data_IF_509560682301
#
_entry.id   IF_509560682301
#
_cell.length_a   1.000
_cell.length_b   1.000
_cell.length_c   1.000
_cell.angle_alpha   90.00
_cell.angle_beta   90.00
_cell.angle_gamma   90.00
#
_symmetry.space_group_name_H-M   'P 1'
#
loop_
_entity.id
_entity.type
_entity.pdbx_description
1 polymer ?
#
# COMPACT_ATOMS: atom_id res chain seq x y z
N UNK A 1 -3.20 -1.26 21.96
CA UNK A 1 -3.59 -0.53 21.26
C UNK A 1 -3.43 -1.41 20.16
N UNK A 2 -5.04 -1.72 19.36
CA UNK A 2 -4.74 -2.77 17.90
C UNK A 2 -3.98 -1.68 16.72
N UNK A 3 -2.96 -2.76 16.12
CA UNK A 3 -2.07 -2.15 14.37
C UNK A 3 -2.73 -0.56 13.44
N UNK A 4 -4.22 -1.90 13.52
CA UNK A 4 -5.04 -0.83 12.46
C UNK A 4 -6.40 0.00 13.82
N UNK A 5 -6.92 0.27 13.60
CA UNK A 5 -8.03 0.83 14.47
C UNK A 5 -9.14 1.68 13.78
N UNK A 6 -10.41 1.06 13.31
CA UNK A 6 -11.66 2.14 13.03
C UNK A 6 -12.39 2.59 13.81
N UNK A 7 -13.10 3.81 14.22
CA UNK A 7 -14.44 3.84 14.52
C UNK A 7 -15.25 4.42 14.06
N UNK A 8 -16.25 4.25 13.29
CA UNK A 8 -17.29 4.64 12.59
C UNK A 8 -16.96 4.88 11.37
N UNK A 9 -15.79 4.79 11.17
CA UNK A 9 -15.53 4.72 9.72
C UNK A 9 -16.47 4.96 8.47
N UNK A 10 -16.77 6.24 7.95
CA UNK A 10 -17.23 6.38 6.77
C UNK A 10 -16.87 6.66 5.86
N UNK A 11 -16.79 6.70 4.13
CA UNK A 11 -16.26 7.29 3.19
C UNK A 11 -17.14 6.97 2.52
N UNK A 12 -17.35 8.35 1.64
CA UNK A 12 -18.17 8.69 0.17
C UNK A 12 -17.10 9.45 -1.07
N UNK A 13 -17.11 8.81 -1.99
CA UNK A 13 -16.82 8.84 -3.17
C UNK A 13 -17.74 10.12 -3.58
N UNK A 14 -16.88 11.13 -4.21
CA UNK A 14 -17.75 12.53 -5.10
C UNK A 14 -18.06 11.71 -6.16
N UNK A 15 -19.85 11.90 -6.86
CA UNK A 15 -19.36 12.00 -8.40
C UNK A 15 -19.76 13.67 -8.81
N UNK A 16 -18.56 13.37 -10.14
CA UNK A 16 -18.52 14.64 -10.83
C UNK A 16 -19.17 14.55 -12.34
N UNK A 17 -19.62 15.34 -12.38
CA UNK A 17 -19.83 15.74 -14.11
C UNK A 17 -18.37 15.74 -15.03
N UNK A 18 -18.67 15.81 -16.52
CA UNK A 18 -17.83 16.52 -17.36
C UNK A 18 -17.00 17.28 -17.14
N UNK A 19 -17.72 18.18 -16.37
CA UNK A 19 -17.14 19.86 -16.13
C UNK A 19 -16.40 19.70 -14.62
N UNK A 20 -16.25 18.34 -13.93
CA UNK A 20 -15.87 18.38 -12.83
C UNK A 20 -16.25 18.57 -11.45
N UNK A 21 -17.96 19.61 -11.47
CA UNK A 21 -19.00 19.81 -10.46
C UNK A 21 -19.61 18.40 -9.76
N UNK A 22 -19.64 18.46 -8.42
CA UNK A 22 -19.69 17.42 -8.00
C UNK A 22 -21.79 17.25 -8.07
N UNK A 23 -22.25 15.92 -8.78
CA UNK A 23 -23.57 15.72 -8.72
C UNK A 23 -23.83 15.02 -8.01
N UNK A 24 -23.42 14.79 -7.61
CA UNK A 24 -23.61 13.31 -6.13
C UNK A 24 -23.00 12.70 -5.50
N UNK A 25 -23.03 11.55 -4.48
CA UNK A 25 -22.01 11.03 -3.86
C UNK A 25 -22.67 9.28 -3.76
N UNK A 26 -21.62 8.80 -3.85
CA UNK A 26 -21.65 7.20 -3.21
C UNK A 26 -20.78 6.98 -1.68
N UNK A 27 -21.76 6.20 -1.04
CA UNK A 27 -21.10 5.79 0.24
C UNK A 27 -20.39 4.44 -0.03
N UNK A 28 -19.48 4.43 0.30
CA UNK A 28 -18.74 2.95 -0.33
C UNK A 28 -17.88 2.57 1.41
N UNK A 29 -18.24 2.95 2.13
CA UNK A 29 -18.09 2.27 3.85
C UNK A 29 -18.99 3.32 4.61
N UNK A 30 -19.39 2.51 5.39
CA UNK A 30 -21.17 3.27 6.03
C UNK A 30 -20.59 2.91 8.04
N UNK A 31 -19.88 3.00 8.54
CA UNK A 31 -19.71 3.02 10.00
C UNK A 31 -19.31 1.62 10.63
N UNK A 32 -18.59 1.65 9.72
CA UNK A 32 -17.33 0.29 10.18
C UNK A 32 -16.37 0.64 11.28
N UNK A 33 -16.48 -0.13 12.23
CA UNK A 33 -15.58 -0.33 13.33
C UNK A 33 -14.59 -1.60 13.06
N UNK A 34 -13.70 -1.60 12.99
CA UNK A 34 -12.22 -2.62 12.87
C UNK A 34 -11.24 -2.01 14.17
N UNK A 35 -10.50 -3.54 14.56
CA UNK A 35 -9.26 -3.39 15.69
C UNK A 35 -8.83 -4.49 15.12
N UNK A 36 -7.52 -4.07 14.34
CA UNK A 36 -6.62 -5.13 14.20
C UNK A 36 -5.07 -5.39 15.37
N UNK A 37 -5.30 -6.29 15.70
CA UNK A 37 -3.66 -6.54 16.59
C UNK A 37 -2.40 -6.18 16.04
N UNK A 38 -1.50 -6.58 16.53
CA UNK A 38 -0.22 -6.58 15.96
C UNK A 38 -0.01 -7.87 15.79
N UNK A 39 0.80 -8.36 14.83
CA UNK A 39 1.13 -9.54 14.25
C UNK A 39 0.02 -10.88 14.22
N UNK A 40 -1.08 -9.71 14.20
CA UNK A 40 -2.60 -10.87 13.51
C UNK A 40 -2.77 -10.98 11.93
N UNK A 41 -3.26 -12.66 11.79
CA UNK A 41 -3.75 -12.55 9.82
C UNK A 41 -4.81 -12.15 9.79
N UNK A 42 -5.44 -11.40 9.45
CA UNK A 42 -7.05 -10.73 8.78
C UNK A 42 -7.30 -11.05 7.29
N UNK A 43 -8.68 -11.80 7.17
CA UNK A 43 -9.24 -11.61 5.75
C UNK A 43 -10.42 -10.64 6.00
N UNK A 44 -10.77 -10.13 4.98
CA UNK A 44 -11.67 -9.34 4.46
C UNK A 44 -12.48 -9.87 3.56
N UNK A 45 -13.88 -10.37 3.85
CA UNK A 45 -14.57 -11.16 2.74
C UNK A 45 -15.71 -10.28 2.56
N UNK A 46 -16.34 -10.48 1.27
CA UNK A 46 -17.36 -9.65 0.92
C UNK A 46 -17.36 -9.68 -0.66
N UNK A 47 -18.96 -9.47 -1.77
CA UNK A 47 -18.67 -9.40 -2.74
C UNK A 47 -17.98 -8.20 -3.62
N UNK A 48 -17.93 -8.16 -4.78
CA UNK A 48 -17.42 -7.48 -5.47
C UNK A 48 -18.05 -5.55 -5.42
N UNK A 49 -17.71 -4.76 -5.13
CA UNK A 49 -18.55 -3.77 -4.63
C UNK A 49 -18.66 -2.99 -3.42
N UNK A 50 -18.27 -4.17 -2.63
CA UNK A 50 -18.66 -4.00 -1.04
C UNK A 50 -17.94 -3.10 0.19
N UNK A 51 -16.70 -2.05 -0.78
CA UNK A 51 -15.60 -1.24 -0.25
C UNK A 51 -14.38 -1.78 0.15
N UNK A 52 -14.05 -3.25 0.05
CA UNK A 52 -13.09 -3.63 0.55
C UNK A 52 -11.80 -3.25 0.09
N UNK A 53 -11.33 -3.15 -1.39
CA UNK A 53 -10.56 -2.33 -1.58
C UNK A 53 -10.19 -0.66 -0.83
N UNK A 54 -11.61 0.05 -0.91
CA UNK A 54 -11.86 1.27 -0.14
C UNK A 54 -11.39 1.69 1.14
N UNK A 55 -11.46 0.46 2.10
CA UNK A 55 -11.26 0.17 3.70
C UNK A 55 -9.21 -0.34 3.44
N UNK A 56 -9.47 -0.83 2.89
CA UNK A 56 -7.81 -0.98 2.62
C UNK A 56 -6.58 0.24 2.47
N UNK A 57 -7.30 0.86 1.24
CA UNK A 57 -6.80 2.23 1.25
C UNK A 57 -6.59 3.60 1.99
N UNK A 58 -7.57 3.27 3.15
CA UNK A 58 -8.00 3.80 4.41
C UNK A 58 -6.98 3.53 5.61
N UNK A 59 -6.24 2.14 5.59
CA UNK A 59 -4.90 1.85 6.29
C UNK A 59 -3.68 1.91 5.94
N UNK A 60 -3.48 2.66 4.64
CA UNK A 60 -2.16 3.47 4.45
C UNK A 60 -2.19 4.85 4.15
N UNK A 61 -3.36 5.59 4.50
CA UNK A 61 -3.95 6.51 4.12
C UNK A 61 -3.65 7.27 2.95
N UNK A 62 -4.24 6.26 2.02
CA UNK A 62 -4.39 6.87 0.47
C UNK A 62 -5.69 7.50 0.17
N UNK A 63 -6.24 7.19 1.33
CA UNK A 63 -7.99 7.77 1.20
C UNK A 63 -8.31 8.10 2.76
N UNK A 64 -8.42 9.39 3.03
CA UNK A 64 -9.23 9.68 3.99
C UNK A 64 -10.49 9.91 4.68
N UNK A 65 -10.97 9.39 5.87
CA UNK A 65 -12.32 9.21 6.31
C UNK A 65 -13.17 10.63 5.82
N UNK A 66 -14.29 10.12 5.31
CA UNK A 66 -15.16 11.54 5.40
C UNK A 66 -16.46 11.47 6.70
N UNK A 67 -16.33 10.45 7.00
CA UNK A 67 -16.46 10.74 8.82
C UNK A 67 -16.23 9.47 9.75
N UNK A 68 -16.13 9.58 10.94
CA UNK A 68 -15.05 8.60 11.54
C UNK A 68 -13.62 8.57 11.42
N UNK A 69 -13.07 7.97 12.28
CA UNK A 69 -11.45 7.94 12.24
C UNK A 69 -11.05 6.84 12.43
N UNK A 70 -9.67 6.77 11.59
CA UNK A 70 -9.02 5.28 11.38
C UNK A 70 -7.88 5.72 11.95
N UNK A 71 -7.10 4.70 12.80
CA UNK A 71 -5.49 5.17 13.40
C UNK A 71 -4.69 4.12 12.63
N UNK A 72 -3.54 4.11 12.09
CA UNK A 72 -2.55 3.23 12.17
C UNK A 72 -1.37 3.28 12.89
N UNK A 73 -1.23 2.25 13.68
CA UNK A 73 0.10 2.39 14.59
C UNK A 73 0.22 3.36 15.65
N UNK A 74 -1.20 3.76 15.82
CA UNK A 74 -1.56 4.66 16.94
C UNK A 74 -1.65 5.89 16.48
N UNK A 75 -1.32 6.26 14.92
CA UNK A 75 -1.49 7.77 14.54
C UNK A 75 -2.96 8.15 13.37
N UNK A 76 -3.43 8.98 13.70
CA UNK A 76 -4.34 9.31 12.79
C UNK A 76 -4.65 9.90 11.21
N UNK A 77 -5.59 8.54 10.63
CA UNK A 77 -4.87 9.06 8.98
C UNK A 77 -5.65 10.36 8.21
N UNK A 78 -6.18 11.59 9.31
CA UNK A 78 -6.37 12.41 9.34
C UNK A 78 -5.76 13.77 9.06
N UNK A 79 -4.53 13.41 10.24
CA UNK A 79 -3.17 14.06 10.06
C UNK A 79 -2.05 14.39 9.42
N UNK A 80 -2.35 15.42 8.37
CA UNK A 80 -1.61 15.54 7.31
C UNK A 80 0.14 14.80 7.45
N UNK A 81 0.70 15.51 8.82
CA UNK A 81 1.43 15.64 9.78
C UNK A 81 2.40 14.00 9.78
N UNK A 82 1.23 12.99 10.13
CA UNK A 82 1.77 11.60 10.08
C UNK A 82 1.33 11.04 8.95
N UNK A 83 0.99 11.55 7.82
CA UNK A 83 0.63 10.71 6.37
C UNK A 83 2.42 9.66 6.41
N UNK A 84 3.24 10.69 6.17
CA UNK A 84 4.80 9.89 6.08
C UNK A 84 4.71 8.53 6.77
N UNK A 85 4.61 8.73 8.30
CA UNK A 85 4.45 7.69 9.17
C UNK A 85 4.03 6.69 9.20
N UNK A 86 2.75 6.90 8.70
CA UNK A 86 1.76 6.28 8.65
C UNK A 86 2.29 5.23 7.59
N UNK A 87 2.83 5.36 6.05
CA UNK A 87 3.28 4.91 4.63
C UNK A 87 3.95 4.30 4.69
N UNK A 88 5.09 4.74 5.76
CA UNK A 88 6.24 3.88 6.27
C UNK A 88 5.89 2.65 7.29
N UNK A 89 5.09 2.30 7.38
CA UNK A 89 4.20 1.50 8.84
C UNK A 89 3.40 0.53 7.75
N UNK A 90 2.49 0.86 7.05
CA UNK A 90 1.76 0.27 6.06
C UNK A 90 1.95 0.23 4.87
N UNK A 91 2.93 -1.09 4.25
CA UNK A 91 2.94 -1.22 2.82
C UNK A 91 1.28 -1.92 2.53
N UNK A 92 1.13 -1.10 0.85
CA UNK A 92 0.01 -1.60 0.17
C UNK A 92 0.20 -2.36 -1.26
N UNK A 93 -0.28 -3.66 -1.53
CA UNK A 93 -0.21 -4.20 -2.60
C UNK A 93 -1.32 -4.60 -3.29
N UNK A 94 -1.50 -3.32 -4.74
CA UNK A 94 -2.82 -3.50 -5.74
C UNK A 94 -3.18 -4.21 -6.49
N UNK A 95 -4.38 -4.04 -6.37
CA UNK A 95 -4.94 -5.70 -7.17
C UNK A 95 -4.22 -6.10 -8.30
N UNK A 96 -4.15 -4.96 -8.59
CA UNK A 96 -2.44 -5.44 -10.86
C UNK A 96 -1.19 -5.10 -10.38
N UNK A 97 -0.43 -5.88 -9.50
CA UNK A 97 0.79 -6.03 -9.35
C UNK A 97 1.55 -5.16 -10.34
N UNK A 98 1.73 -5.39 -11.41
CA UNK A 98 2.42 -5.37 -12.96
C UNK A 98 2.30 -3.75 -13.09
N UNK A 99 1.32 -2.97 -12.42
CA UNK A 99 0.95 -1.36 -12.82
C UNK A 99 2.00 -0.58 -11.84
N UNK A 100 2.42 -1.45 -10.92
CA UNK A 100 3.00 -0.86 -9.68
C UNK A 100 4.83 -0.94 -9.86
N UNK A 101 5.11 -1.49 -10.77
CA UNK A 101 6.89 -2.09 -10.88
C UNK A 101 7.06 -0.75 -11.68
N UNK A 102 8.13 -0.07 -11.64
CA UNK A 102 8.99 1.40 -12.28
C UNK A 102 10.28 0.80 -12.66
N UNK A 103 10.67 0.00 -11.84
CA UNK A 103 12.08 -0.22 -11.86
C UNK A 103 12.00 -1.29 -13.33
N UNK A 104 13.24 -1.34 -13.73
CA UNK A 104 13.68 -2.02 -14.76
C UNK A 104 14.22 -3.70 -14.37
N UNK A 105 14.90 -3.28 -13.28
CA UNK A 105 15.74 -4.33 -12.56
C UNK A 105 15.08 -4.55 -11.03
N UNK A 106 14.99 -6.02 -11.12
CA UNK A 106 14.35 -6.33 -9.32
C UNK A 106 14.78 -5.71 -8.06
N UNK A 107 16.59 -5.13 -7.91
CA UNK A 107 16.94 -4.74 -7.41
C UNK A 107 16.65 -3.49 -6.97
N UNK A 108 16.73 -2.48 -8.07
CA UNK A 108 16.57 -1.31 -8.59
C UNK A 108 14.76 -1.15 -7.82
N UNK A 109 13.75 -1.85 -8.63
CA UNK A 109 12.72 -1.94 -7.09
C UNK A 109 12.13 -1.77 -6.13
N UNK A 110 13.36 -3.04 -5.92
CA UNK A 110 13.18 -3.35 -4.01
C UNK A 110 13.83 -1.78 -3.37
N UNK A 111 15.06 -1.31 -4.31
CA UNK A 111 15.26 -0.17 -3.46
C UNK A 111 14.77 1.21 -3.41
N UNK A 112 13.66 1.17 -4.45
CA UNK A 112 12.97 2.27 -4.77
C UNK A 112 12.24 3.02 -3.44
N UNK A 113 11.75 2.05 -2.27
CA UNK A 113 11.08 2.24 -1.35
C UNK A 113 12.04 3.20 -0.17
N UNK A 114 13.38 2.46 0.02
CA UNK A 114 14.14 3.17 0.93
C UNK A 114 14.69 4.09 -0.01
N UNK A 115 14.75 4.44 -1.16
CA UNK A 115 15.25 5.78 -1.91
C UNK A 115 14.82 7.14 -1.80
N UNK A 116 13.74 6.71 -1.95
CA UNK A 116 12.35 7.67 -1.54
C UNK A 116 12.22 8.52 -0.27
N UNK A 117 12.57 7.56 0.98
CA UNK A 117 12.82 7.93 2.09
C UNK A 117 14.00 8.92 2.67
N UNK A 118 14.88 8.82 1.55
CA UNK A 118 16.03 9.19 1.92
C UNK A 118 17.18 8.51 2.81
N UNK A 119 16.83 7.48 2.42
CA UNK A 119 18.11 6.56 3.20
C UNK A 119 19.57 6.17 3.10
N UNK A 120 20.49 6.60 3.27
CA UNK A 120 21.71 6.71 2.93
C UNK A 120 21.96 5.14 2.14
N UNK A 121 22.62 5.21 0.73
CA UNK A 121 22.92 4.41 -0.49
C UNK A 121 23.69 3.27 0.85
N UNK A 122 24.70 2.78 0.98
CA UNK A 122 24.98 1.33 1.56
C UNK A 122 23.75 0.89 2.66
N UNK A 123 22.93 1.90 3.11
CA UNK A 123 22.28 1.05 3.94
C UNK A 123 20.68 0.52 3.08
N UNK A 124 20.61 1.08 2.00
CA UNK A 124 19.41 0.91 1.10
C UNK A 124 20.27 -0.91 0.36
N UNK A 125 21.32 -1.25 -0.24
CA UNK A 125 21.53 -2.16 -0.67
C UNK A 125 21.31 -3.56 0.36
N UNK A 126 21.78 -2.94 2.01
CA UNK A 126 21.64 -4.50 2.48
C UNK A 126 20.13 -4.05 2.75
N UNK A 127 19.54 -3.91 2.96
CA UNK A 127 17.80 -3.78 2.83
C UNK A 127 17.17 -4.46 2.00
N UNK A 128 17.71 -4.13 0.45
CA UNK A 128 17.26 -4.74 -0.56
C UNK A 128 17.90 -6.34 -0.48
N UNK A 129 18.97 -6.49 -0.03
CA UNK A 129 19.50 -8.04 -0.03
C UNK A 129 18.81 -8.73 0.85
N UNK A 130 18.52 -8.24 2.25
CA UNK A 130 17.75 -8.70 3.16
C UNK A 130 16.13 -9.18 2.99
N UNK A 131 15.69 -7.79 1.99
CA UNK A 131 14.67 -8.23 1.72
C UNK A 131 14.41 -9.21 1.00
N UNK A 132 15.30 -9.94 -0.57
CA UNK A 132 15.19 -10.15 -1.62
C UNK A 132 15.49 -11.71 -0.60
N UNK A 133 16.27 -11.70 0.21
CA UNK A 133 17.08 -13.18 1.10
C UNK A 133 15.37 -13.80 1.59
N UNK A 134 14.91 -12.10 2.18
CA UNK A 134 13.85 -13.25 2.88
C UNK A 134 12.46 -13.99 2.48
N UNK A 135 12.14 -13.46 0.69
CA UNK A 135 11.55 -13.98 -0.25
C UNK A 135 12.43 -15.03 -0.94
N UNK A 136 13.48 -15.71 -0.84
CA UNK A 136 14.36 -16.23 -1.81
C UNK A 136 14.26 -15.56 -3.30
N UNK A 137 14.57 -14.76 -3.65
CA UNK A 137 14.58 -13.82 -4.55
C UNK A 137 15.84 -13.26 -4.76
N UNK A 138 16.65 -13.65 -3.56
CA UNK A 138 18.34 -12.96 -3.87
C UNK A 138 18.99 -13.10 -5.26
N UNK A 139 18.77 -14.47 -5.66
CA UNK A 139 19.71 -15.11 -7.40
C UNK A 139 19.16 -14.13 -8.20
N UNK A 140 17.82 -13.40 -7.67
CA UNK A 140 16.88 -12.85 -9.08
C UNK A 140 17.10 -11.55 -9.19
N UNK A 141 17.87 -10.68 -8.28
CA UNK A 141 18.12 -9.30 -7.84
C UNK A 141 18.50 -8.42 -9.10
N UNK A 142 19.25 -9.38 -10.10
CA UNK A 142 19.49 -8.80 -11.41
C UNK A 142 18.93 -9.02 -12.65
N UNK A 143 17.76 -10.04 -12.10
CA UNK A 143 17.13 -9.64 -13.24
C UNK A 143 16.20 -8.78 -14.15
N UNK A 144 15.87 -8.54 -15.76
CA UNK A 144 15.16 -7.31 -15.53
C UNK A 144 13.74 -7.99 -15.94
N UNK A 145 12.87 -7.00 -15.56
CA UNK A 145 11.28 -7.32 -14.96
C UNK A 145 11.01 -7.20 -16.70
N UNK A 146 10.42 -8.40 -17.10
CA UNK A 146 9.99 -8.56 -18.44
C UNK A 146 8.61 -8.97 -18.24
N UNK A 147 7.36 -9.01 -18.74
CA UNK A 147 6.34 -9.21 -19.01
C UNK A 147 5.97 -10.77 -19.53
N UNK A 148 7.43 -10.72 -20.39
CA UNK A 148 7.31 -12.57 -20.64
C UNK A 148 8.03 -13.11 -19.59
N UNK A 149 7.81 -14.41 -18.95
CA UNK A 149 8.93 -15.02 -18.00
C UNK A 149 9.68 -16.68 -19.15
N UNK A 150 9.40 -15.66 -20.71
CA UNK A 150 10.69 -16.15 -21.27
C UNK A 150 11.60 -15.87 -21.64
N UNK A 151 12.12 -14.70 -21.43
CA UNK A 151 13.50 -13.91 -21.19
C UNK A 151 13.91 -14.10 -20.39
N UNK A 152 14.21 -15.07 -19.50
CA UNK A 152 15.00 -14.76 -18.03
C UNK A 152 16.53 -15.23 -18.79
N UNK A 153 17.05 -13.41 -18.86
CA UNK A 153 18.60 -13.33 -19.13
C UNK A 153 19.38 -13.62 -18.09
N UNK A 154 20.08 -14.78 -17.49
CA UNK A 154 20.73 -14.80 -16.40
C UNK A 154 21.42 -13.78 -16.33
N UNK A 155 21.75 -13.29 -15.13
CA UNK A 155 22.56 -12.43 -14.45
C UNK A 155 24.28 -12.66 -15.00
N UNK A 156 24.68 -11.81 -15.65
CA UNK A 156 26.16 -12.28 -16.09
C UNK A 156 26.92 -11.04 -15.37
N UNK A 157 28.08 -11.88 -14.83
CA UNK A 157 28.65 -11.77 -13.80
C UNK A 157 29.85 -10.55 -13.94
#
# INVERSE_FOLDING_TARGET
MGMIRAEKLVFEYDKRDEEGNVIGSHRAIDGVDIDVPQGSFVAILGHNGSGKSTLAKHMNAILVPTGGTMWVDGRDTKDPNELWNIRQSAGMVFQNPDNQIIGTVVEEEVGFGPENLGVPTDEIWKRVENSLRAVGMLERSCLLYTSDAADDMQCVD
#
